data_IF_977691786883
#
_entry.id   IF_977691786883
#
_cell.length_a   1.000
_cell.length_b   1.000
_cell.length_c   1.000
_cell.angle_alpha   90.00
_cell.angle_beta   90.00
_cell.angle_gamma   90.00
#
_symmetry.space_group_name_H-M   'P 1'
#
loop_
_entity.id
_entity.type
_entity.pdbx_description
1 polymer ?
#
# COMPACT_ATOMS: atom_id res chain seq x y z
N UNK A 1 -2.05 11.24 -18.84
CA UNK A 1 -1.29 9.75 -18.94
C UNK A 1 -2.25 9.09 -18.55
N UNK A 2 -2.81 8.69 -17.17
CA UNK A 2 -3.46 7.98 -16.49
C UNK A 2 -5.21 8.29 -17.34
N UNK A 3 -5.65 9.64 -17.10
CA UNK A 3 -6.52 10.07 -17.58
C UNK A 3 -6.60 9.62 -19.17
N UNK A 4 -6.13 9.68 -19.66
CA UNK A 4 -6.23 9.31 -21.39
C UNK A 4 -6.31 7.55 -22.09
N UNK A 5 -5.38 7.17 -20.56
CA UNK A 5 -6.18 5.48 -20.36
C UNK A 5 -7.46 4.66 -19.69
N UNK A 6 -8.18 6.13 -19.35
CA UNK A 6 -9.69 6.15 -18.85
C UNK A 6 -9.51 5.18 -17.42
N UNK A 7 -7.97 5.15 -17.00
CA UNK A 7 -8.06 4.89 -15.39
C UNK A 7 -8.29 5.69 -14.50
N UNK A 8 -8.73 5.44 -13.26
CA UNK A 8 -9.14 5.86 -12.09
C UNK A 8 -7.73 5.79 -11.18
N UNK A 9 -7.23 6.84 -10.71
CA UNK A 9 -6.40 6.88 -9.45
C UNK A 9 -6.91 6.35 -8.19
N UNK A 10 -6.74 5.43 -7.79
CA UNK A 10 -6.96 4.54 -6.78
C UNK A 10 -5.84 4.75 -5.41
N UNK A 11 -6.35 4.46 -4.55
CA UNK A 11 -5.30 4.22 -3.58
C UNK A 11 -3.84 3.53 -3.61
N UNK A 12 -4.22 1.73 -4.22
CA UNK A 12 -2.92 0.91 -4.62
C UNK A 12 -2.70 2.41 -5.91
N UNK A 13 -3.19 2.54 -6.83
CA UNK A 13 -2.75 3.50 -8.08
C UNK A 13 -1.79 4.30 -7.38
N UNK A 14 -1.93 5.39 -6.33
CA UNK A 14 -1.26 5.96 -5.59
C UNK A 14 0.23 5.25 -4.89
N UNK A 15 0.27 3.93 -4.62
CA UNK A 15 1.29 3.13 -3.58
C UNK A 15 2.31 2.83 -4.40
N UNK A 16 1.75 2.59 -6.18
CA UNK A 16 2.27 1.97 -7.35
C UNK A 16 2.85 3.72 -7.77
N UNK A 17 2.75 4.22 -7.46
CA UNK A 17 3.60 5.59 -8.34
C UNK A 17 4.36 5.74 -6.96
N UNK A 18 4.31 6.21 -5.98
CA UNK A 18 5.42 5.80 -4.58
C UNK A 18 6.66 5.13 -4.73
N UNK A 19 5.55 3.44 -5.20
CA UNK A 19 7.16 2.74 -5.11
C UNK A 19 7.96 2.50 -6.03
N UNK A 20 7.58 2.99 -7.40
CA UNK A 20 8.34 3.52 -8.77
C UNK A 20 8.87 4.63 -8.22
N UNK A 21 8.52 5.41 -7.80
CA UNK A 21 9.72 6.63 -7.20
C UNK A 21 11.04 5.99 -6.44
N UNK A 22 10.81 4.75 -5.77
CA UNK A 22 11.77 4.50 -4.80
C UNK A 22 12.38 3.46 -5.80
N UNK A 23 11.60 2.65 -6.83
CA UNK A 23 12.49 2.08 -7.68
C UNK A 23 13.29 2.73 -8.69
N UNK A 24 13.32 4.02 -9.03
CA UNK A 24 13.83 5.04 -9.64
C UNK A 24 15.39 5.47 -8.91
N UNK A 25 15.13 5.86 -7.46
CA UNK A 25 16.08 6.14 -6.90
C UNK A 25 17.31 5.13 -7.30
N UNK A 26 16.47 4.23 -6.89
CA UNK A 26 17.76 2.68 -6.59
C UNK A 26 18.57 2.45 -8.35
N UNK A 27 17.88 2.58 -9.02
CA UNK A 27 18.66 2.37 -10.55
C UNK A 27 19.51 3.46 -10.49
N UNK A 28 19.12 4.40 -9.89
CA UNK A 28 20.35 6.00 -10.06
C UNK A 28 21.21 5.42 -8.89
N UNK A 29 21.31 4.65 -7.57
CA UNK A 29 22.20 4.40 -6.67
C UNK A 29 23.25 3.62 -7.60
N UNK A 30 22.27 2.21 -7.97
CA UNK A 30 23.18 1.07 -8.95
C UNK A 30 24.44 2.00 -9.79
N UNK A 31 23.97 3.19 -10.87
CA UNK A 31 24.85 3.44 -11.34
C UNK A 31 25.57 4.37 -10.73
N UNK A 32 25.44 5.42 -9.79
CA UNK A 32 26.31 6.10 -9.07
C UNK A 32 27.59 5.05 -8.48
N UNK A 33 27.12 3.82 -7.47
CA UNK A 33 27.92 3.70 -7.15
C UNK A 33 28.82 2.35 -8.08
N UNK A 34 28.89 2.15 -9.12
CA UNK A 34 29.15 1.91 -10.12
C UNK A 34 30.27 2.53 -10.72
N UNK A 35 29.71 3.79 -10.65
CA UNK A 35 30.62 5.09 -11.26
C UNK A 35 31.97 5.07 -10.45
N UNK A 36 31.51 5.22 -9.30
CA UNK A 36 32.57 5.17 -8.24
C UNK A 36 33.72 4.09 -8.00
N UNK A 37 33.01 2.87 -8.57
CA UNK A 37 33.81 2.00 -7.87
C UNK A 37 35.30 2.14 -9.71
N UNK A 38 34.48 2.17 -10.50
CA UNK A 38 35.24 2.62 -11.61
C UNK A 38 36.37 4.08 -11.76
N UNK A 39 35.88 4.90 -10.81
CA UNK A 39 36.54 6.07 -10.36
C UNK A 39 37.87 5.85 -9.25
N UNK A 40 37.53 4.80 -7.92
CA UNK A 40 38.05 4.22 -7.20
C UNK A 40 39.12 3.26 -7.69
N UNK A 41 38.82 2.86 -9.20
CA UNK A 41 40.09 1.85 -10.04
C UNK A 41 40.81 2.89 -10.56
N UNK A 42 40.60 3.72 -10.31
CA UNK A 42 41.62 5.30 -11.46
C UNK A 42 42.01 5.46 -12.41
N UNK A 43 40.33 4.92 -13.16
CA UNK A 43 39.40 5.60 -13.95
C UNK A 43 39.17 7.22 -14.27
N UNK A 44 40.01 7.72 -15.48
CA UNK A 44 39.42 8.88 -15.79
C UNK A 44 37.23 9.08 -15.75
N UNK A 45 36.91 10.30 -15.32
CA UNK A 45 35.49 10.47 -15.02
C UNK A 45 34.58 10.35 -16.40
N UNK A 46 35.35 10.55 -17.54
CA UNK A 46 34.61 10.12 -18.74
C UNK A 46 34.48 9.29 -18.52
N UNK A 47 35.65 7.86 -18.54
CA UNK A 47 35.41 6.30 -18.93
C UNK A 47 35.05 5.37 -17.39
N UNK A 48 34.90 5.99 -16.45
CA UNK A 48 33.97 5.69 -15.30
C UNK A 48 32.54 5.67 -15.28
N UNK A 49 32.15 7.02 -15.98
CA UNK A 49 31.16 7.29 -16.15
C UNK A 49 30.26 6.33 -17.10
N UNK A 50 31.11 5.67 -18.54
CA UNK A 50 30.59 4.83 -19.33
C UNK A 50 31.02 3.20 -18.85
N UNK A 51 31.66 2.97 -18.48
CA UNK A 51 32.19 1.82 -17.86
C UNK A 51 31.10 1.72 -16.61
N UNK A 52 30.64 2.74 -15.78
CA UNK A 52 29.30 2.34 -14.61
C UNK A 52 28.13 2.18 -15.36
N UNK A 53 27.69 3.12 -16.33
CA UNK A 53 26.23 2.18 -16.98
C UNK A 53 26.43 1.52 -17.73
N UNK A 54 27.18 0.58 -18.21
CA UNK A 54 27.87 -0.23 -19.46
C UNK A 54 27.53 -1.59 -18.02
N UNK A 55 27.96 -1.32 -17.00
CA UNK A 55 28.27 -2.67 -16.22
C UNK A 55 27.04 -2.60 -15.12
N UNK A 56 26.10 -1.36 -15.18
CA UNK A 56 24.62 -1.38 -14.23
C UNK A 56 23.46 -1.63 -14.86
N UNK A 57 23.88 -1.33 -16.78
CA UNK A 57 22.71 -1.41 -17.38
C UNK A 57 21.88 -2.99 -17.43
N UNK A 58 22.44 -4.19 -17.29
CA UNK A 58 21.48 -5.33 -17.41
C UNK A 58 20.95 -5.91 -16.02
N UNK A 59 21.72 -5.30 -14.80
CA UNK A 59 21.34 -5.27 -13.92
C UNK A 59 19.86 -4.31 -13.69
N UNK A 60 19.57 -3.40 -13.95
CA UNK A 60 18.57 -2.27 -13.71
C UNK A 60 17.67 -2.85 -15.01
N UNK A 61 17.76 -3.37 -16.09
CA UNK A 61 16.95 -3.31 -17.30
C UNK A 61 16.03 -4.85 -16.35
N UNK A 62 17.20 -6.21 -16.02
CA UNK A 62 16.71 -7.30 -15.50
C UNK A 62 15.50 -7.22 -14.16
N UNK A 63 16.19 -6.49 -12.97
CA UNK A 63 15.15 -6.22 -12.17
C UNK A 63 13.85 -5.44 -12.67
N UNK A 64 13.97 -4.59 -13.49
CA UNK A 64 12.73 -4.04 -14.15
C UNK A 64 11.79 -4.75 -15.37
N UNK A 65 12.53 -5.54 -15.49
CA UNK A 65 11.72 -6.45 -16.23
C UNK A 65 11.13 -7.78 -15.47
N UNK A 66 11.36 -8.09 -14.49
CA UNK A 66 10.96 -8.60 -13.33
C UNK A 66 9.21 -8.09 -13.04
N UNK A 67 9.58 -6.84 -12.12
CA UNK A 67 8.60 -6.30 -12.03
C UNK A 67 7.31 -5.64 -12.99
N UNK A 68 7.97 -5.66 -14.38
CA UNK A 68 7.00 -5.37 -15.85
C UNK A 68 6.37 -6.65 -15.99
N UNK A 69 6.84 -7.64 -15.76
CA UNK A 69 5.82 -8.71 -16.11
C UNK A 69 4.86 -8.99 -15.11
N UNK A 70 5.35 -8.61 -13.66
CA UNK A 70 4.31 -8.95 -12.44
C UNK A 70 3.42 -7.82 -13.05
N UNK A 71 3.68 -6.49 -12.91
CA UNK A 71 2.69 -5.55 -13.48
C UNK A 71 1.62 -5.99 -14.53
N UNK A 72 1.96 -6.07 -15.89
CA UNK A 72 1.30 -7.02 -16.86
C UNK A 72 0.20 -7.76 -16.39
N UNK A 73 0.57 -8.54 -15.83
CA UNK A 73 -0.43 -9.92 -15.14
C UNK A 73 -1.15 -9.73 -14.03
N UNK A 74 -0.87 -7.99 -13.18
CA UNK A 74 -1.99 -8.04 -12.38
C UNK A 74 -2.90 -6.75 -13.01
N UNK A 75 -2.01 -6.40 -14.64
CA UNK A 75 -3.00 -5.50 -14.65
C UNK A 75 -4.40 -5.97 -16.03
N UNK A 76 -3.97 -7.31 -16.59
CA UNK A 76 -4.89 -8.21 -17.78
C UNK A 76 -5.85 -8.93 -16.30
N UNK A 77 -5.36 -10.01 -15.37
CA UNK A 77 -5.96 -10.30 -14.31
C UNK A 77 -6.56 -10.01 -13.09
N UNK A 78 -5.74 -8.81 -12.83
CA UNK A 78 -6.34 -8.01 -11.54
C UNK A 78 -7.74 -7.43 -11.85
N UNK A 79 -8.24 -7.10 -10.62
CA UNK A 79 -9.28 -6.15 -10.93
C UNK A 79 -9.39 -5.42 -10.07
N UNK A 80 -10.41 -3.86 -9.96
CA UNK A 80 -10.42 -3.22 -9.38
C UNK A 80 -9.09 -2.52 -9.12
N UNK A 81 -8.78 -2.22 -7.80
CA UNK A 81 -7.82 -1.58 -6.66
C UNK A 81 -6.34 -2.04 -7.13
N UNK A 82 -6.01 -3.39 -7.56
CA UNK A 82 -5.25 -4.05 -8.14
C UNK A 82 -4.69 -3.51 -9.63
N UNK A 83 -5.81 -3.68 -10.29
CA UNK A 83 -5.68 -2.91 -11.82
C UNK A 83 -5.00 -1.74 -11.89
N UNK A 84 -5.40 -0.84 -10.92
CA UNK A 84 -5.08 0.33 -10.65
C UNK A 84 -3.41 0.34 -10.46
N UNK A 85 -3.39 -0.19 -9.45
CA UNK A 85 -1.59 0.06 -9.31
C UNK A 85 -0.97 -0.71 -10.10
N UNK A 86 -1.51 -1.88 -10.82
CA UNK A 86 -0.79 -2.16 -11.65
C UNK A 86 -0.41 -1.52 -12.92
N UNK A 87 -1.33 -0.78 -13.70
CA UNK A 87 -0.92 0.35 -14.20
C UNK A 87 -0.55 1.27 -14.18
N UNK A 88 -0.13 2.00 -13.16
CA UNK A 88 0.22 2.71 -12.77
C UNK A 88 2.14 2.67 -12.32
N UNK A 89 2.00 1.30 -11.72
CA UNK A 89 3.61 0.62 -11.71
C UNK A 89 4.04 0.32 -13.42
N UNK A 90 3.12 -0.28 -14.14
CA UNK A 90 3.98 -0.25 -15.81
C UNK A 90 3.98 1.13 -15.98
N UNK A 91 3.41 1.99 -16.16
CA UNK A 91 3.66 3.81 -16.66
C UNK A 91 4.56 4.13 -15.73
N UNK A 92 4.89 3.57 -14.69
CA UNK A 92 5.96 4.30 -13.29
C UNK A 92 7.72 3.64 -14.17
N UNK A 93 7.80 2.55 -14.34
CA UNK A 93 8.26 1.41 -14.89
C UNK A 93 8.95 2.25 -16.12
N UNK A 94 8.61 2.53 -16.70
CA UNK A 94 8.87 3.11 -18.04
C UNK A 94 9.70 4.24 -17.90
N UNK A 95 8.72 5.02 -17.48
CA UNK A 95 9.37 6.86 -16.57
C UNK A 95 10.59 6.48 -16.18
N UNK A 96 10.38 5.99 -15.34
CA UNK A 96 12.20 5.40 -14.01
C UNK A 96 12.99 5.13 -14.99
N UNK A 97 13.29 3.94 -16.10
CA UNK A 97 13.96 3.14 -16.60
C UNK A 97 14.70 4.72 -17.73
N UNK A 98 13.31 5.52 -18.38
CA UNK A 98 13.83 6.65 -19.43
C UNK A 98 14.83 7.44 -18.69
N UNK A 99 14.32 7.63 -17.32
CA UNK A 99 15.39 8.96 -16.56
C UNK A 99 16.34 8.44 -16.17
N UNK A 100 16.38 6.95 -15.26
CA UNK A 100 17.34 6.78 -14.56
C UNK A 100 18.35 6.73 -16.15
N UNK A 101 18.27 5.53 -17.10
CA UNK A 101 19.07 5.63 -18.58
C UNK A 101 19.70 6.68 -19.44
N UNK A 102 18.76 7.54 -19.74
CA UNK A 102 18.49 8.28 -20.95
C UNK A 102 18.92 10.01 -20.08
N UNK A 103 17.83 10.34 -19.38
CA UNK A 103 18.02 11.77 -18.65
C UNK A 103 19.28 12.09 -18.17
N UNK A 104 19.66 11.21 -16.97
CA UNK A 104 20.47 11.10 -16.04
C UNK A 104 22.20 11.43 -16.42
N UNK A 105 21.83 10.72 -17.98
CA UNK A 105 23.22 10.06 -18.77
C UNK A 105 23.18 11.38 -19.46
N UNK A 106 22.57 11.82 -20.18
CA UNK A 106 22.57 13.02 -20.70
C UNK A 106 23.09 14.31 -20.08
N UNK A 107 22.39 14.30 -18.73
CA UNK A 107 22.93 15.66 -17.96
C UNK A 107 24.70 15.48 -18.04
N UNK A 108 25.06 14.36 -17.43
CA UNK A 108 26.66 13.85 -17.04
C UNK A 108 27.28 14.32 -18.66
N UNK A 109 26.83 13.84 -19.64
CA UNK A 109 27.36 14.21 -20.75
C UNK A 109 27.98 15.23 -21.22
N UNK A 110 26.61 16.42 -20.95
CA UNK A 110 26.54 17.57 -21.28
C UNK A 110 27.73 18.30 -19.80
N UNK A 111 27.74 17.99 -18.67
CA UNK A 111 28.13 18.62 -17.25
C UNK A 111 30.26 18.34 -18.03
N UNK A 112 30.42 17.16 -18.54
CA UNK A 112 32.04 16.81 -18.83
C UNK A 112 31.96 17.22 -20.17
N UNK A 113 30.97 17.93 -21.11
CA UNK A 113 31.47 18.83 -22.23
C UNK A 113 31.76 20.27 -21.64
N UNK A 114 30.84 20.48 -20.56
CA UNK A 114 31.08 21.79 -20.16
C UNK A 114 31.87 21.85 -18.97
N UNK A 115 32.86 21.45 -19.20
CA UNK A 115 34.44 20.64 -18.38
C UNK A 115 34.02 21.17 -16.60
N UNK A 116 32.26 21.25 -16.48
CA UNK A 116 32.18 20.62 -15.25
C UNK A 116 33.05 19.76 -14.67
N UNK A 117 33.18 19.97 -13.05
CA UNK A 117 33.37 18.97 -11.76
C UNK A 117 32.47 18.30 -11.57
N UNK A 118 32.37 16.62 -11.84
CA UNK A 118 31.27 15.88 -11.12
C UNK A 118 31.72 15.75 -10.12
N UNK A 119 31.28 15.34 -8.82
CA UNK A 119 31.92 14.35 -7.69
C UNK A 119 30.40 13.80 -7.58
N UNK A 120 30.73 12.31 -7.54
CA UNK A 120 29.66 11.23 -6.81
C UNK A 120 29.60 11.18 -5.24
N UNK A 121 30.30 12.04 -4.73
CA UNK A 121 30.38 11.68 -3.24
C UNK A 121 30.39 12.91 -2.59
N UNK A 122 30.40 13.33 -1.40
CA UNK A 122 30.05 14.50 -0.71
C UNK A 122 31.33 14.26 0.56
N UNK A 123 31.65 14.71 1.14
CA UNK A 123 33.10 14.48 2.15
C UNK A 123 32.28 13.68 3.28
N UNK A 124 30.73 13.85 3.54
CA UNK A 124 30.52 12.86 4.28
C UNK A 124 30.36 11.33 3.82
N UNK A 125 30.01 10.90 2.30
CA UNK A 125 29.74 10.02 2.03
C UNK A 125 30.94 9.30 1.63
N UNK A 126 32.43 10.21 1.42
CA UNK A 126 33.17 9.50 0.25
C UNK A 126 33.85 8.15 1.43
N UNK A 127 33.86 8.12 2.54
CA UNK A 127 34.30 7.04 3.08
C UNK A 127 33.67 6.35 3.86
N UNK A 128 31.61 6.80 4.06
CA UNK A 128 31.02 5.81 4.27
C UNK A 128 31.09 4.15 3.94
N UNK A 129 30.74 3.15 4.36
CA UNK A 129 30.82 1.88 3.77
C UNK A 129 32.43 1.22 3.30
N UNK A 130 33.50 2.18 2.54
CA UNK A 130 34.18 2.04 2.11
C UNK A 130 35.38 0.32 3.01
N UNK A 131 34.90 0.52 3.95
CA UNK A 131 35.84 -0.19 5.15
C UNK A 131 34.92 -1.48 5.45
N UNK A 132 33.65 -1.43 5.33
CA UNK A 132 32.44 -2.36 5.55
C UNK A 132 32.79 -3.75 5.44
N UNK A 133 33.08 -4.66 6.23
CA UNK A 133 33.13 -5.69 5.90
C UNK A 133 32.57 -6.82 6.85
N UNK A 134 30.95 -6.71 6.92
CA UNK A 134 29.86 -7.31 7.50
C UNK A 134 29.64 -8.50 7.13
N UNK A 135 30.30 -9.59 7.60
CA UNK A 135 29.90 -11.05 7.62
C UNK A 135 28.25 -11.45 7.68
N UNK A 136 27.45 -10.94 6.47
CA UNK A 136 26.43 -11.34 6.52
C UNK A 136 26.27 -12.52 6.27
N UNK A 137 26.46 -13.69 5.34
CA UNK A 137 26.54 -14.86 5.22
C UNK A 137 27.16 -15.66 6.39
N UNK A 138 28.13 -15.57 7.81
CA UNK A 138 28.15 -16.29 8.36
C UNK A 138 27.40 -16.33 9.05
N UNK A 139 26.84 -15.05 9.94
CA UNK A 139 25.57 -14.54 10.32
C UNK A 139 24.46 -14.67 9.74
N UNK A 140 24.20 -15.91 8.58
CA UNK A 140 22.99 -16.17 8.09
C UNK A 140 21.80 -17.16 8.97
N UNK A 141 22.37 -18.19 9.99
CA UNK A 141 21.73 -19.09 10.82
C UNK A 141 21.19 -17.93 12.30
N UNK A 142 21.47 -17.34 12.64
CA UNK A 142 21.16 -16.30 13.14
C UNK A 142 19.73 -15.52 12.80
N UNK A 143 19.79 -14.86 11.75
CA UNK A 143 18.70 -14.53 11.16
C UNK A 143 17.25 -15.57 10.75
N UNK A 144 18.08 -16.67 10.00
CA UNK A 144 16.75 -17.64 9.99
C UNK A 144 16.31 -18.16 11.63
N UNK A 145 16.90 -18.56 12.19
CA UNK A 145 16.22 -18.35 13.86
C UNK A 145 15.37 -17.73 14.60
N UNK A 146 15.84 -16.15 13.61
CA UNK A 146 14.87 -14.53 13.72
C UNK A 146 13.54 -14.53 13.37
N UNK A 147 14.03 -15.16 12.20
CA UNK A 147 12.82 -15.05 10.97
C UNK A 147 11.63 -16.51 11.28
N UNK A 148 12.23 -17.88 11.82
CA UNK A 148 11.35 -18.26 12.32
C UNK A 148 10.81 -18.46 13.39
N UNK A 149 10.92 -17.22 14.49
CA UNK A 149 10.29 -17.14 15.21
C UNK A 149 9.18 -16.34 15.55
N UNK A 150 9.41 -15.12 14.60
CA UNK A 150 8.66 -14.21 13.96
C UNK A 150 7.14 -15.09 13.43
N UNK A 151 7.93 -15.84 12.32
CA UNK A 151 6.85 -16.24 11.05
C UNK A 151 6.04 -17.84 12.59
N UNK A 152 6.73 -18.39 13.09
CA UNK A 152 5.99 -19.42 14.22
C UNK A 152 5.16 -18.54 14.85
N UNK A 153 5.43 -17.37 15.73
CA UNK A 153 4.21 -16.36 16.39
C UNK A 153 3.35 -16.09 15.90
N UNK A 154 3.72 -15.84 14.78
CA UNK A 154 2.47 -14.91 13.47
C UNK A 154 1.90 -16.20 13.22
N UNK A 155 2.23 -17.17 12.80
CA UNK A 155 0.97 -18.28 12.53
C UNK A 155 0.34 -19.22 13.45
N UNK A 156 1.03 -19.32 14.96
CA UNK A 156 0.28 -19.40 15.57
C UNK A 156 -1.31 -17.90 16.29
N UNK A 157 -0.42 -17.07 16.48
CA UNK A 157 -1.49 -15.99 15.71
C UNK A 157 -2.75 -16.09 15.28
N UNK A 158 -1.82 -16.17 14.02
CA UNK A 158 -3.21 -16.40 12.80
C UNK A 158 -4.15 -17.54 13.06
N UNK A 159 -3.73 -18.78 13.87
CA UNK A 159 -4.33 -19.86 13.84
C UNK A 159 -5.53 -19.48 15.26
N UNK A 160 -4.94 -18.71 16.48
CA UNK A 160 -5.63 -18.60 17.33
C UNK A 160 -6.30 -17.59 17.30
N UNK A 161 -5.83 -16.33 16.97
CA UNK A 161 -6.64 -14.88 16.87
C UNK A 161 -7.14 -14.43 15.57
N UNK A 162 -6.37 -14.97 14.27
CA UNK A 162 -7.28 -14.84 13.24
C UNK A 162 -6.23 -13.32 12.37
N UNK A 163 -7.09 -12.50 11.37
CA UNK A 163 -6.76 -11.58 10.90
C UNK A 163 -7.75 -10.79 10.81
N UNK A 164 -7.79 -9.73 11.19
CA UNK A 164 -8.98 -8.72 10.64
C UNK A 164 -8.83 -8.53 9.34
N UNK A 165 -10.18 -8.58 8.62
CA UNK A 165 -10.23 -8.94 7.41
C UNK A 165 -11.11 -7.50 7.00
N UNK A 166 -11.10 -6.82 6.07
CA UNK A 166 -11.72 -5.57 5.75
C UNK A 166 -13.22 -5.65 5.27
N UNK A 167 -13.90 -4.61 4.99
CA UNK A 167 -15.18 -4.96 4.68
C UNK A 167 -15.20 -5.21 3.08
N UNK A 168 -13.97 -4.35 2.61
CA UNK A 168 -13.79 -5.03 1.08
C UNK A 168 -13.56 -6.69 0.90
N UNK A 169 -13.15 -7.40 1.41
CA UNK A 169 -12.53 -8.37 1.53
C UNK A 169 -14.52 -9.61 2.01
N UNK A 170 -14.97 -8.68 3.16
CA UNK A 170 -15.53 -9.63 3.74
C UNK A 170 -17.51 -9.43 3.81
N UNK A 171 -17.53 -8.04 3.19
CA UNK A 171 -18.60 -7.38 2.55
C UNK A 171 -18.81 -6.78 3.80
N UNK A 172 -19.40 -6.05 4.19
CA UNK A 172 -19.98 -4.80 4.86
C UNK A 172 -20.69 -3.67 4.34
N UNK A 173 -20.64 -2.32 5.34
CA UNK A 173 -20.90 -0.98 5.10
C UNK A 173 -20.41 -0.04 6.23
N UNK A 174 -19.78 0.92 4.63
CA UNK A 174 -18.90 2.73 5.32
C UNK A 174 -19.66 3.44 5.09
N UNK A 175 -19.75 3.94 6.07
CA UNK A 175 -20.60 5.51 6.50
C UNK A 175 -18.90 6.51 6.46
N UNK A 176 -19.40 7.82 5.89
CA UNK A 176 -18.45 9.01 5.53
C UNK A 176 -19.02 9.74 6.46
N UNK A 177 -19.18 9.81 8.01
CA UNK A 177 -20.11 11.18 8.92
C UNK A 177 -19.01 12.36 9.14
N UNK A 178 -19.74 13.33 8.81
CA UNK A 178 -19.45 14.83 8.78
C UNK A 178 -20.02 15.72 10.70
N UNK A 179 -19.02 15.63 11.24
CA UNK A 179 -19.86 16.11 12.78
C UNK A 179 -19.80 17.49 12.98
N UNK A 180 -20.14 18.66 13.27
CA UNK A 180 -20.16 19.66 13.69
C UNK A 180 -19.04 20.52 14.69
N UNK A 181 -19.11 19.70 15.75
CA UNK A 181 -18.44 19.58 17.05
C UNK A 181 -17.25 18.24 17.20
N UNK A 182 -16.32 18.17 17.55
CA UNK A 182 -15.19 17.10 17.63
C UNK A 182 -15.74 15.93 18.83
N UNK A 183 -15.64 14.98 18.39
CA UNK A 183 -15.49 13.46 19.24
C UNK A 183 -14.62 12.58 19.03
N UNK A 184 -14.76 12.15 20.61
CA UNK A 184 -13.45 11.23 20.53
C UNK A 184 -13.96 9.93 19.99
N UNK A 185 -12.49 9.40 19.11
CA UNK A 185 -13.02 8.51 18.39
C UNK A 185 -13.51 6.68 19.09
N UNK A 186 -12.72 7.02 20.52
CA UNK A 186 -13.46 5.82 20.99
C UNK A 186 -14.91 5.80 21.93
N UNK A 187 -15.24 6.98 22.14
CA UNK A 187 -16.04 7.14 22.86
C UNK A 187 -17.70 6.74 21.86
N UNK A 188 -17.27 7.46 20.09
CA UNK A 188 -17.77 7.18 19.13
C UNK A 188 -18.11 5.75 18.66
N UNK A 189 -17.19 5.02 18.76
CA UNK A 189 -16.85 3.17 18.68
C UNK A 189 -17.72 2.65 19.60
N UNK A 190 -17.32 3.30 21.17
CA UNK A 190 -18.36 2.55 21.79
C UNK A 190 -19.54 2.61 21.95
N UNK A 191 -20.16 3.99 21.63
CA UNK A 191 -21.20 4.49 21.32
C UNK A 191 -22.41 3.16 20.13
N UNK A 192 -20.95 3.40 18.88
CA UNK A 192 -21.75 2.39 17.89
C UNK A 192 -21.73 1.05 18.09
N UNK A 193 -20.80 0.48 19.16
CA UNK A 193 -20.65 -0.74 19.79
C UNK A 193 -21.93 -1.32 20.14
N UNK A 194 -22.33 -0.86 21.15
CA UNK A 194 -23.98 -0.73 21.73
C UNK A 194 -25.17 -1.01 20.54
N UNK A 195 -25.12 -0.02 19.76
CA UNK A 195 -26.02 0.11 18.71
C UNK A 195 -25.75 -0.81 17.49
N UNK A 196 -24.97 -1.30 17.12
CA UNK A 196 -24.57 -2.27 16.74
C UNK A 196 -24.41 -3.86 17.40
N UNK A 197 -25.36 -4.19 18.54
CA UNK A 197 -25.68 -5.20 19.35
C UNK A 197 -24.16 -5.82 19.65
N UNK A 198 -23.21 -5.35 20.04
CA UNK A 198 -21.85 -5.46 20.66
C UNK A 198 -20.73 -6.00 19.51
N UNK A 199 -21.58 -5.64 18.17
CA UNK A 199 -19.79 -5.39 17.19
C UNK A 199 -19.58 -4.63 17.08
N UNK A 200 -18.59 -4.20 17.11
CA UNK A 200 -17.64 -3.41 17.27
C UNK A 200 -17.55 -2.78 15.39
N UNK A 201 -17.77 -1.43 15.73
CA UNK A 201 -17.20 -1.18 14.13
C UNK A 201 -15.58 -1.10 14.21
N UNK A 202 -15.44 -0.17 12.85
CA UNK A 202 -14.10 0.56 12.87
C UNK A 202 -14.73 1.84 13.15
N UNK A 203 -13.84 2.91 13.23
CA UNK A 203 -13.56 4.39 13.21
C UNK A 203 -12.55 4.70 12.96
N UNK A 204 -12.41 5.75 11.58
CA UNK A 204 -11.35 5.97 11.73
C UNK A 204 -11.24 7.49 11.36
N UNK A 205 -10.78 8.45 11.76
CA UNK A 205 -10.50 10.10 11.18
C UNK A 205 -10.28 10.10 9.76
N UNK A 206 -10.78 11.01 8.85
CA UNK A 206 -10.56 10.99 7.36
C UNK A 206 -10.11 13.00 7.43
N UNK A 207 -9.11 12.80 7.56
CA UNK A 207 -8.62 14.43 6.92
C UNK A 207 -8.22 15.61 7.72
N UNK A 208 -9.77 15.75 8.73
CA UNK A 208 -9.70 16.19 9.78
C UNK A 208 -10.50 15.93 11.04
N UNK A 209 -10.26 16.50 12.20
CA UNK A 209 -10.96 15.93 13.41
C UNK A 209 -12.92 16.23 13.50
N UNK A 210 -13.08 16.39 12.48
CA UNK A 210 -14.80 16.41 12.70
C UNK A 210 -14.77 15.70 10.85
N UNK A 211 -14.20 14.87 10.71
CA UNK A 211 -15.09 13.97 9.79
C UNK A 211 -14.27 11.80 10.35
N UNK A 212 -15.50 11.17 9.98
CA UNK A 212 -14.72 9.92 10.67
C UNK A 212 -15.70 9.12 9.29
N UNK A 213 -14.78 8.04 9.34
CA UNK A 213 -14.89 6.92 8.46
C UNK A 213 -15.64 5.81 9.43
N UNK A 214 -16.88 5.51 9.29
CA UNK A 214 -17.58 4.26 9.92
C UNK A 214 -17.62 3.02 8.97
N UNK A 215 -16.81 1.50 9.63
CA UNK A 215 -16.71 0.59 8.96
C UNK A 215 -17.48 -0.42 9.63
N UNK A 216 -18.65 -1.32 9.25
CA UNK A 216 -19.40 -2.04 10.34
C UNK A 216 -19.82 -3.36 9.16
N UNK A 217 -19.45 -4.47 10.13
CA UNK A 217 -19.98 -5.87 9.55
C UNK A 217 -21.54 -6.25 9.65
N UNK A 218 -21.94 -4.81 10.43
CA UNK A 218 -23.17 -5.59 11.16
C UNK A 218 -24.82 -6.00 10.38
N UNK A 219 -25.32 -6.64 10.58
CA UNK A 219 -26.57 -7.25 9.60
C UNK A 219 -25.92 -7.20 7.76
N UNK A 220 -24.49 -7.64 7.20
CA UNK A 220 -23.92 -7.52 5.87
C UNK A 220 -24.74 -8.49 5.19
N UNK A 221 -24.65 -9.84 5.39
CA UNK A 221 -25.87 -10.77 5.22
C UNK A 221 -27.10 -10.09 4.45
N UNK A 222 -27.80 -9.15 5.11
CA UNK A 222 -29.16 -8.77 5.28
C UNK A 222 -29.07 -8.02 3.89
N UNK A 223 -29.41 -8.27 2.93
CA UNK A 223 -29.05 -7.17 1.41
C UNK A 223 -30.70 -6.45 1.10
N UNK A 224 -32.01 -6.71 2.08
CA UNK A 224 -32.96 -5.94 2.26
C UNK A 224 -32.99 -4.47 2.23
N UNK A 225 -33.78 -4.11 1.72
CA UNK A 225 -34.04 -2.15 1.73
C UNK A 225 -33.89 -2.19 3.27
N UNK A 226 -34.91 -3.13 4.13
CA UNK A 226 -35.26 -2.98 5.50
C UNK A 226 -33.68 -3.23 6.66
N UNK A 227 -32.82 -4.22 6.06
CA UNK A 227 -31.41 -4.34 6.41
C UNK A 227 -30.51 -3.17 6.58
N UNK A 228 -30.78 -2.26 5.18
CA UNK A 228 -29.86 -1.22 5.60
C UNK A 228 -30.56 0.09 6.60
N UNK A 229 -31.89 0.41 6.37
CA UNK A 229 -32.79 0.88 7.36
C UNK A 229 -32.12 0.75 8.91
N UNK A 230 -32.14 -0.61 8.97
CA UNK A 230 -31.92 -0.55 10.42
C UNK A 230 -30.50 -0.96 10.91
N UNK A 231 -29.33 -0.56 9.88
CA UNK A 231 -27.92 -0.31 10.54
C UNK A 231 -28.02 1.23 10.08
N UNK A 232 -28.79 2.15 9.60
CA UNK A 232 -29.29 3.79 9.16
C UNK A 232 -28.90 3.87 10.78
N UNK A 233 -30.78 3.43 11.53
CA UNK A 233 -31.45 3.74 12.59
C UNK A 233 -30.23 3.28 13.90
N UNK A 234 -29.32 2.42 13.88
CA UNK A 234 -28.20 1.99 14.53
C UNK A 234 -27.38 3.19 14.43
N UNK A 235 -26.82 3.48 13.21
CA UNK A 235 -25.91 5.00 13.49
C UNK A 235 -26.38 5.82 14.15
N UNK A 236 -27.97 6.23 13.62
CA UNK A 236 -28.70 7.41 14.36
C UNK A 236 -28.49 7.34 15.20
N UNK A 237 -28.96 6.34 16.04
CA UNK A 237 -29.46 6.70 18.13
C UNK A 237 -27.71 6.27 18.49
N UNK A 238 -26.47 5.63 18.13
CA UNK A 238 -25.12 6.02 18.15
C UNK A 238 -25.14 7.58 18.12
N UNK A 239 -25.46 8.15 17.15
CA UNK A 239 -24.92 9.69 17.09
C UNK A 239 -26.18 10.93 18.19
N UNK A 240 -27.33 10.06 18.07
CA UNK A 240 -28.09 10.64 19.07
C UNK A 240 -27.70 10.52 20.39
N UNK A 241 -27.40 9.81 21.05
CA UNK A 241 -26.67 8.85 21.99
C UNK A 241 -25.42 9.73 22.29
N UNK A 242 -24.84 10.31 21.90
CA UNK A 242 -23.62 11.23 21.74
C UNK A 242 -24.10 12.69 21.49
N UNK A 243 -25.52 12.85 21.77
CA UNK A 243 -25.71 14.12 21.74
C UNK A 243 -25.87 15.26 20.14
N UNK A 244 -25.24 14.24 19.01
CA UNK A 244 -25.76 14.63 17.69
C UNK A 244 -27.14 14.51 17.01
N UNK A 245 -27.36 15.77 16.10
CA UNK A 245 -28.77 15.51 15.49
C UNK A 245 -28.63 15.54 13.97
N UNK A 246 -29.25 14.27 13.28
CA UNK A 246 -29.13 14.46 11.52
C UNK A 246 -29.18 15.82 10.84
N UNK A 247 -28.56 16.16 10.10
CA UNK A 247 -29.11 16.84 9.07
C UNK A 247 -29.02 16.66 7.40
N UNK A 248 -30.46 17.07 7.47
CA UNK A 248 -30.42 16.79 5.99
C UNK A 248 -30.73 17.83 5.23
N UNK A 249 -29.60 17.54 3.90
CA UNK A 249 -29.27 18.71 2.61
C UNK A 249 -30.36 19.55 2.17
N UNK A 250 -31.37 18.83 2.51
CA UNK A 250 -32.68 19.13 1.82
C UNK A 250 -33.77 19.78 2.74
N UNK A 251 -33.75 20.25 3.71
CA UNK A 251 -33.98 21.08 4.62
C UNK A 251 -34.37 22.65 5.06
N UNK A 252 -33.79 22.84 3.49
CA UNK A 252 -33.23 24.35 4.11
C UNK A 252 -34.33 25.33 3.55
N UNK A 253 -35.23 25.20 3.84
CA UNK A 253 -36.88 26.16 3.46
C UNK A 253 -37.82 26.38 4.62
N UNK A 254 -37.66 26.13 6.13
CA UNK A 254 -38.63 26.61 6.93
C UNK A 254 -37.95 26.71 7.86
N UNK A 255 -37.93 28.42 7.84
CA UNK A 255 -37.36 29.14 8.88
C UNK A 255 -38.37 28.80 10.47
N UNK A 256 -39.13 28.05 10.89
CA UNK A 256 -40.13 27.91 11.77
C UNK A 256 -39.55 26.76 12.50
N UNK A 257 -38.80 25.63 11.74
CA UNK A 257 -38.46 24.33 11.96
C UNK A 257 -36.88 24.66 12.26
N UNK A 258 -36.36 25.53 11.93
CA UNK A 258 -35.31 26.12 12.24
C UNK A 258 -34.77 26.82 13.78
N UNK A 259 -35.33 27.73 14.21
CA UNK A 259 -36.20 28.02 15.77
C UNK A 259 -36.65 26.70 16.23
N UNK A 260 -37.17 25.91 16.07
CA UNK A 260 -37.67 24.92 17.19
C UNK A 260 -36.37 24.11 17.22
N UNK A 261 -35.40 23.72 16.40
CA UNK A 261 -34.21 22.85 16.37
C UNK A 261 -33.11 23.65 16.72
N UNK A 262 -32.86 24.47 16.79
CA UNK A 262 -32.28 26.11 17.21
C UNK A 262 -32.27 25.98 18.74
N UNK A 263 -33.36 25.67 19.58
CA UNK A 263 -33.96 25.85 20.85
C UNK A 263 -33.12 24.36 21.34
N UNK A 264 -33.30 23.46 20.77
CA UNK A 264 -33.10 21.54 21.31
C UNK A 264 -31.67 21.66 20.61
N UNK A 265 -31.20 22.48 19.98
CA UNK A 265 -29.52 22.37 19.52
C UNK A 265 -28.17 23.14 20.62
N UNK A 266 -28.93 24.03 21.18
CA UNK A 266 -28.05 24.18 22.35
C UNK A 266 -27.92 23.85 23.86
N UNK A 267 -28.54 22.30 23.96
CA UNK A 267 -28.04 21.42 24.48
C UNK A 267 -27.31 20.01 23.86
N UNK A 268 -27.23 20.32 22.73
CA UNK A 268 -26.67 19.13 22.07
C UNK A 268 -25.37 19.48 21.17
N UNK A 269 -24.31 18.39 20.89
CA UNK A 269 -23.27 18.19 20.73
C UNK A 269 -23.01 18.90 19.25
N UNK A 270 -24.33 19.36 18.41
CA UNK A 270 -24.14 19.66 17.19
C UNK A 270 -24.82 18.93 16.12
N UNK A 271 -24.59 19.09 14.86
CA UNK A 271 -25.28 18.03 13.86
C UNK A 271 -24.59 17.37 13.20
N UNK A 272 -24.93 15.87 12.41
CA UNK A 272 -23.88 15.10 11.68
C UNK A 272 -24.95 15.14 10.48
N UNK A 273 -24.15 14.71 9.69
CA UNK A 273 -24.33 14.60 8.13
C UNK A 273 -23.50 12.77 7.60
N UNK A 274 -24.32 12.25 6.75
CA UNK A 274 -23.97 11.10 6.22
C UNK A 274 -23.26 11.78 4.67
N UNK A 275 -22.15 11.89 4.51
CA UNK A 275 -21.50 12.60 3.18
C UNK A 275 -21.62 11.57 2.21
N UNK A 276 -20.86 10.53 2.53
CA UNK A 276 -21.45 9.12 1.25
C UNK A 276 -21.15 7.83 2.34
N UNK A 277 -22.43 6.81 1.54
CA UNK A 277 -22.25 5.45 2.30
C UNK A 277 -22.22 5.20 1.25
N UNK A 278 -21.31 3.39 1.55
CA UNK A 278 -20.80 2.91 0.84
C UNK A 278 -21.48 1.43 1.04
N UNK A 279 -22.19 0.35 0.47
CA UNK A 279 -22.49 -1.45 0.63
C UNK A 279 -21.06 -2.49 -0.49
N UNK A 280 -20.44 -2.82 0.45
CA UNK A 280 -19.71 -3.88 -0.30
C UNK A 280 -20.53 -5.26 0.11
N UNK A 281 -20.52 -5.55 -1.75
CA UNK A 281 -21.49 -6.80 -1.98
C UNK A 281 -20.66 -7.79 -1.78
N UNK A 282 -20.98 -9.00 -1.06
CA UNK A 282 -20.18 -9.95 -0.88
C UNK A 282 -19.44 -11.06 -2.01
N UNK A 283 -20.82 -10.71 -3.13
CA UNK A 283 -20.50 -11.23 -4.43
C UNK A 283 -19.65 -10.98 -5.14
N UNK A 284 -19.49 -9.11 -4.82
CA UNK A 284 -18.45 -8.60 -5.66
C UNK A 284 -17.05 -8.96 -5.18
N UNK A 285 -17.37 -8.99 -3.42
CA UNK A 285 -16.08 -9.56 -2.78
C UNK A 285 -15.50 -10.66 -2.89
N UNK A 286 -16.03 -11.81 -3.43
CA UNK A 286 -15.37 -13.35 -3.83
C UNK A 286 -15.47 -12.89 -5.30
N UNK A 287 -15.82 -12.05 -5.97
CA UNK A 287 -15.04 -12.09 -7.09
C UNK A 287 -13.66 -11.42 -7.51
N UNK A 288 -13.67 -10.38 -6.38
CA UNK A 288 -11.96 -9.16 -6.39
C UNK A 288 -11.26 -10.42 -5.62
N UNK A 289 -11.71 -11.51 -4.72
CA UNK A 289 -10.67 -11.80 -3.94
C UNK A 289 -9.87 -13.27 -4.87
N UNK A 290 -10.99 -14.05 -5.53
CA UNK A 290 -10.71 -14.80 -6.60
C UNK A 290 -9.86 -14.06 -8.02
N UNK A 291 -9.80 -13.28 -8.59
CA UNK A 291 -9.09 -12.59 -9.20
C UNK A 291 -7.60 -12.41 -9.22
N UNK A 292 -7.56 -11.82 -7.69
CA UNK A 292 -6.38 -11.69 -7.54
C UNK A 292 -5.52 -12.27 -6.78
N UNK A 293 -5.99 -13.47 -6.24
CA UNK A 293 -5.74 -14.64 -5.74
C UNK A 293 -5.02 -15.66 -7.20
N UNK A 294 -5.73 -15.29 -8.27
CA UNK A 294 -5.14 -16.29 -10.12
C UNK A 294 -3.71 -14.89 -9.74
N UNK A 295 -4.53 -13.56 -10.07
CA UNK A 295 -3.37 -12.80 -10.97
C UNK A 295 -2.16 -12.98 -10.00
N UNK A 296 -1.97 -12.99 -8.73
CA UNK A 296 -0.68 -13.56 -8.03
C UNK A 296 0.13 -14.38 -8.25
N UNK A 297 -0.84 -15.69 -8.27
CA UNK A 297 -0.61 -17.14 -8.72
C UNK A 297 0.74 -17.11 -10.29
N UNK A 298 -0.31 -16.38 -11.64
CA UNK A 298 -0.09 -16.07 -12.56
C UNK A 298 1.86 -15.67 -11.91
N UNK A 299 1.22 -14.17 -11.77
CA UNK A 299 2.33 -13.23 -11.41
C UNK A 299 4.00 -14.21 -11.08
N UNK A 300 3.65 -14.96 -9.76
CA UNK A 300 4.75 -15.54 -9.02
C UNK A 300 4.96 -17.14 -10.54
N UNK A 301 4.50 -17.41 -11.38
CA UNK A 301 5.53 -18.40 -12.03
C UNK A 301 5.31 -17.64 -13.35
N UNK A 302 5.18 -16.22 -13.31
CA UNK A 302 5.90 -15.29 -14.39
C UNK A 302 7.20 -15.04 -14.31
N UNK A 303 6.88 -14.62 -13.16
CA UNK A 303 8.44 -14.48 -12.53
C UNK A 303 9.77 -15.76 -12.25
N UNK A 304 8.96 -16.70 -11.73
CA UNK A 304 10.15 -17.92 -11.98
C UNK A 304 10.48 -18.48 -13.19
N UNK A 305 9.60 -18.33 -14.06
CA UNK A 305 10.20 -18.71 -15.26
C UNK A 305 10.88 -18.09 -15.70
N UNK A 306 10.64 -16.24 -16.07
CA UNK A 306 11.69 -15.52 -16.27
C UNK A 306 13.19 -15.66 -15.36
N UNK A 307 13.37 -15.88 -14.04
CA UNK A 307 14.03 -16.41 -13.70
C UNK A 307 15.16 -17.54 -13.82
N UNK A 308 14.17 -18.31 -14.15
CA UNK A 308 14.83 -19.77 -14.22
C UNK A 308 15.44 -19.39 -15.33
N UNK A 309 15.18 -19.17 -16.33
CA UNK A 309 15.22 -19.01 -18.03
C UNK A 309 16.69 -18.05 -17.89
N UNK A 310 16.33 -16.09 -17.36
CA UNK A 310 17.17 -15.52 -17.65
C UNK A 310 18.77 -16.30 -17.20
N UNK A 311 18.60 -16.92 -15.63
CA UNK A 311 20.09 -17.16 -15.16
C UNK A 311 20.56 -18.52 -15.41
N UNK A 312 19.61 -19.81 -16.40
CA UNK A 312 20.29 -20.84 -16.54
C UNK A 312 19.71 -21.73 -15.60
N UNK A 313 19.46 -21.39 -14.34
CA UNK A 313 19.66 -22.33 -12.74
C UNK A 313 17.65 -21.86 -12.51
N UNK A 314 16.88 -23.16 -12.26
CA UNK A 314 15.84 -23.07 -12.02
C UNK A 314 15.51 -23.10 -10.33
N UNK A 315 16.96 -22.79 -9.47
CA UNK A 315 17.18 -23.04 -7.78
C UNK A 315 16.93 -21.27 -8.15
N UNK A 316 17.83 -20.61 -8.90
CA UNK A 316 17.85 -18.74 -8.76
C UNK A 316 16.19 -18.72 -8.64
N UNK A 317 15.06 -19.08 -9.35
CA UNK A 317 13.80 -18.68 -9.44
C UNK A 317 12.79 -19.80 -8.29
N UNK A 318 13.43 -20.51 -7.92
CA UNK A 318 13.02 -20.87 -6.46
C UNK A 318 13.18 -20.23 -5.39
N UNK A 319 14.47 -19.47 -5.35
CA UNK A 319 15.11 -18.92 -4.19
C UNK A 319 14.18 -17.46 -4.14
N UNK A 320 14.02 -17.16 -5.10
CA UNK A 320 13.30 -15.73 -5.29
C UNK A 320 11.84 -15.68 -4.96
N UNK A 321 11.41 -16.81 -5.28
CA UNK A 321 9.84 -17.14 -4.67
C UNK A 321 9.66 -17.28 -3.08
N UNK A 322 10.90 -18.15 -2.75
CA UNK A 322 10.74 -18.31 -1.31
C UNK A 322 11.06 -16.98 -0.46
N UNK A 323 11.86 -16.41 -0.66
CA UNK A 323 12.28 -14.61 -0.82
C UNK A 323 10.76 -13.70 -0.44
N UNK A 324 10.56 -14.08 -1.42
CA UNK A 324 8.93 -13.14 -1.73
C UNK A 324 8.16 -13.76 -0.18
N UNK A 325 7.84 -15.11 -0.52
CA UNK A 325 6.76 -15.79 0.34
C UNK A 325 7.21 -15.74 1.98
N UNK A 326 8.18 -15.79 2.47
CA UNK A 326 8.64 -15.30 3.63
C UNK A 326 8.61 -13.69 4.27
N UNK A 327 9.10 -12.53 2.84
CA UNK A 327 8.62 -11.44 2.64
C UNK A 327 7.16 -10.91 3.44
N UNK A 328 6.31 -11.57 2.68
CA UNK A 328 4.18 -11.79 2.58
C UNK A 328 4.27 -12.52 4.02
N UNK A 329 4.64 -13.64 4.65
CA UNK A 329 4.30 -13.79 5.85
C UNK A 329 5.00 -13.25 6.81
N UNK A 330 5.89 -13.09 6.76
CA UNK A 330 6.31 -11.69 7.62
C UNK A 330 5.56 -10.56 8.36
N UNK A 331 5.26 -10.22 7.06
CA UNK A 331 4.09 -9.17 7.14
C UNK A 331 2.77 -9.60 7.55
N UNK A 332 2.15 -10.66 7.16
CA UNK A 332 1.04 -10.98 7.54
C UNK A 332 1.24 -11.70 9.44
N UNK A 333 2.40 -12.45 9.89
CA UNK A 333 2.97 -12.64 11.09
C UNK A 333 2.51 -11.25 11.81
N UNK A 334 2.95 -9.89 11.20
CA UNK A 334 3.47 -8.57 12.27
C UNK A 334 1.65 -8.44 12.50
N UNK A 335 1.00 -8.40 11.14
CA UNK A 335 -0.43 -7.63 11.42
C UNK A 335 -1.18 -8.65 12.34
N UNK A 336 -1.15 -10.14 12.15
CA UNK A 336 -1.93 -10.67 13.29
C UNK A 336 -1.40 -10.86 14.87
N UNK A 337 -0.23 -10.67 15.06
CA UNK A 337 0.73 -10.24 16.39
C UNK A 337 0.02 -9.19 17.07
N UNK A 338 0.22 -7.69 16.06
CA UNK A 338 -0.19 -6.61 16.86
C UNK A 338 -1.50 -6.68 16.43
N UNK A 339 -2.33 -6.86 15.84
CA UNK A 339 -3.81 -6.52 15.91
C UNK A 339 -4.23 -6.87 17.00
N UNK A 340 -5.00 -5.09 17.92
CA UNK A 340 -5.38 -5.01 18.75
C UNK A 340 -4.76 -4.75 19.89
N UNK A 341 -3.61 -4.44 19.56
CA UNK A 341 -2.30 -4.14 20.80
C UNK A 341 -1.81 -2.75 20.52
N UNK A 342 -1.76 -2.52 18.74
CA UNK A 342 -1.61 -0.99 18.37
C UNK A 342 -2.20 -0.16 19.00
N UNK A 343 -2.54 1.03 19.08
CA UNK A 343 -3.62 2.15 18.85
C UNK A 343 -4.35 2.93 17.61
N UNK A 344 -3.61 1.98 16.34
CA UNK A 344 -4.47 2.17 15.38
C UNK A 344 -4.73 0.21 14.50
N UNK A 345 -5.64 0.34 13.61
CA UNK A 345 -6.31 -0.55 12.96
C UNK A 345 -5.13 -1.39 11.74
N UNK A 346 -5.11 -2.58 12.24
CA UNK A 346 -4.17 -3.50 11.65
C UNK A 346 -5.08 -4.36 10.48
N UNK A 347 -6.10 -3.81 9.98
CA UNK A 347 -6.95 -4.61 9.35
C UNK A 347 -6.44 -4.68 7.31
N UNK A 348 -7.23 -6.17 7.27
CA UNK A 348 -6.24 -6.27 5.62
C UNK A 348 -7.51 -5.35 4.72
N UNK A 349 -7.73 -4.51 4.63
CA UNK A 349 -7.87 -3.80 3.38
C UNK A 349 -7.50 -3.69 2.47
N UNK A 350 -7.94 -2.67 1.48
CA UNK A 350 -7.26 -2.17 -0.26
C UNK A 350 -5.85 -1.29 0.26
N UNK A 351 -6.01 -0.50 1.50
CA UNK A 351 -4.27 -0.12 1.41
C UNK A 351 -3.43 -1.06 1.83
N UNK A 352 -4.06 -2.39 2.54
CA UNK A 352 -2.96 -3.19 2.78
C UNK A 352 -2.32 -4.14 1.76
N UNK A 353 -3.42 -4.27 1.09
CA UNK A 353 -3.08 -5.22 -0.11
C UNK A 353 -1.90 -4.30 -1.01
N UNK A 354 -2.60 -2.74 -1.12
CA UNK A 354 -1.48 -2.05 -1.94
C UNK A 354 -0.17 -2.23 -1.16
N UNK A 355 0.45 -2.15 0.42
CA UNK A 355 1.62 -2.64 0.69
C UNK A 355 1.85 -3.14 0.26
N UNK A 356 1.43 -4.90 0.72
CA UNK A 356 2.38 -6.13 0.10
C UNK A 356 2.18 -5.66 -1.44
N UNK A 357 2.07 -5.53 -1.94
CA UNK A 357 2.17 -5.50 -3.58
C UNK A 357 3.48 -4.60 -3.84
N UNK A 358 3.12 -3.88 -3.12
CA UNK A 358 4.85 -2.91 -2.91
C UNK A 358 5.92 -3.33 -2.05
N UNK A 359 5.83 -3.73 -1.58
CA UNK A 359 6.96 -4.98 -0.29
C UNK A 359 7.29 -6.08 -1.44
N UNK A 360 6.08 -7.13 -1.99
CA UNK A 360 6.50 -7.94 -3.23
C UNK A 360 7.25 -7.51 -4.24
N UNK A 361 7.12 -6.17 -4.92
CA UNK A 361 7.65 -5.39 -5.73
C UNK A 361 9.00 -5.40 -5.86
N UNK A 362 8.88 -4.86 -4.56
CA UNK A 362 11.09 -4.69 -3.83
C UNK A 362 11.76 -5.67 -3.55
N UNK A 363 10.64 -6.93 -2.94
CA UNK A 363 11.50 -7.89 -2.83
C UNK A 363 12.08 -8.40 -4.36
N UNK A 364 11.03 -8.63 -5.07
CA UNK A 364 11.73 -8.76 -6.43
C UNK A 364 12.51 -8.25 -7.05
N UNK A 365 12.49 -6.93 -6.51
CA UNK A 365 13.65 -5.81 -7.43
C UNK A 365 14.94 -6.38 -7.11
N UNK A 366 14.88 -6.41 -5.64
CA UNK A 366 16.63 -6.46 -4.74
C UNK A 366 17.02 -8.16 -5.15
N UNK A 367 16.03 -8.75 -5.03
CA UNK A 367 16.38 -10.54 -5.41
C UNK A 367 17.11 -10.96 -6.70
N UNK A 368 16.64 -9.80 -8.20
CA UNK A 368 16.92 -9.82 -8.87
C UNK A 368 18.35 -9.02 -8.92
#
# INVERSE_FOLDING_TARGET
TLASLGAALTLPGIAGIVLTIGMSVDANVLIYERIREEVRAGKGKRLAITDGYKHAYSAIIDANLTTLFTAIVLAYFGSGPIQGFAITLIIGIFTSLFSAIFITRLIFTLMLERKKEISFSTRLTENVFVNASYKFIKKRKIFYVISALIIAGGVTSIVTKGLDIGVEFSGGRKYHVKVQSTVNQEDLKSALTVAFDNMPPEVKSRGNEYQYEITTKYKYTDKSLDGNKMVDAAVESAMNGLGFVFADDQSSNNEALESAKAKELATLNGTYRIQEFRQVDATITETLMKSSFIAIILSLIVIFVYIAFRFKKWQYGLGALLAMFHDVLVVLSLFSIFWGILPFTMEIDQAFIAAILTVVGYSINDTV
#
